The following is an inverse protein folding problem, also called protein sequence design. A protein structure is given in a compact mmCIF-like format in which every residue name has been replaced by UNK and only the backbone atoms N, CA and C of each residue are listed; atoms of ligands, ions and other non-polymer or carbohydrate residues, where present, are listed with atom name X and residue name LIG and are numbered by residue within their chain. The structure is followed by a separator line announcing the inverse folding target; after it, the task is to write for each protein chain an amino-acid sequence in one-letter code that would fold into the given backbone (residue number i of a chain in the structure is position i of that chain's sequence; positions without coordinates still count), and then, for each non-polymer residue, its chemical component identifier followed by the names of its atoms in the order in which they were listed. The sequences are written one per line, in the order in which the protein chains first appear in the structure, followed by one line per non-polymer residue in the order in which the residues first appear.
data_IF_213391329453
#
_entry.id   IF_213391329453
#
_cell.length_a   1.000
_cell.length_b   1.000
_cell.length_c   1.000
_cell.angle_alpha   90.00
_cell.angle_beta   90.00
_cell.angle_gamma   90.00
#
_symmetry.space_group_name_H-M   'P 1'
#
loop_
_entity.id
_entity.type
_entity.pdbx_description
1 polymer ?
#
# COMPACT_ATOMS: atom_id res chain seq x y z
N UNK A 1 -2.24 -29.14 16.04
CA UNK A 1 -2.16 -27.51 16.69
C UNK A 1 -2.78 -26.63 15.70
N UNK A 2 -3.28 -26.13 15.95
CA UNK A 2 -4.30 -25.07 14.71
C UNK A 2 -3.14 -23.94 14.78
N UNK A 3 -1.91 -24.15 13.67
CA UNK A 3 -1.65 -23.19 13.21
C UNK A 3 -3.10 -22.57 11.93
N UNK A 4 -3.23 -21.00 12.75
CA UNK A 4 -4.21 -20.34 11.35
C UNK A 4 -3.16 -20.19 10.39
N UNK A 5 -3.57 -21.04 9.33
CA UNK A 5 -3.35 -20.55 7.95
C UNK A 5 -3.73 -19.03 7.79
N UNK A 6 -3.29 -18.56 7.74
CA UNK A 6 -3.87 -16.84 6.75
C UNK A 6 -3.95 -17.44 5.64
N UNK A 7 -5.21 -17.66 5.44
CA UNK A 7 -5.73 -18.14 4.35
C UNK A 7 -6.04 -16.87 3.23
N UNK A 8 -5.23 -15.80 3.16
CA UNK A 8 -5.18 -14.45 2.67
C UNK A 8 -5.15 -15.09 1.48
N UNK A 9 -5.95 -15.15 0.75
CA UNK A 9 -6.05 -15.21 -1.02
C UNK A 9 -6.15 -13.53 -1.30
N UNK A 10 -5.06 -13.80 -1.60
CA UNK A 10 -4.72 -12.37 -2.44
C UNK A 10 -5.47 -11.91 -3.73
N UNK A 11 -5.63 -13.19 -4.54
CA UNK A 11 -6.45 -13.03 -5.58
C UNK A 11 -7.81 -12.72 -5.62
N UNK A 12 -8.20 -12.77 -4.36
CA UNK A 12 -9.56 -12.50 -4.00
C UNK A 12 -9.88 -10.98 -3.77
N UNK A 13 -11.03 -10.36 -4.72
CA UNK A 13 -11.28 -9.19 -4.63
C UNK A 13 -12.05 -8.88 -3.07
N UNK A 14 -13.22 -10.10 -2.61
CA UNK A 14 -13.08 -9.67 -0.88
C UNK A 14 -12.36 -9.74 0.40
N UNK A 15 -10.93 -10.23 -0.07
CA UNK A 15 -9.78 -9.73 0.78
C UNK A 15 -8.70 -8.29 0.20
N UNK A 16 -9.17 -7.29 0.04
CA UNK A 16 -8.82 -6.22 -0.86
C UNK A 16 -9.10 -5.21 0.45
N UNK A 17 -7.84 -4.81 0.73
CA UNK A 17 -7.65 -3.65 1.84
C UNK A 17 -6.06 -3.49 2.36
N UNK A 18 -5.88 -2.98 3.80
CA UNK A 18 -4.08 -2.75 3.89
C UNK A 18 -4.24 -3.39 5.66
N UNK A 19 -3.10 -4.06 5.02
CA UNK A 19 -2.95 -5.01 6.11
C UNK A 19 -0.91 -4.90 6.73
N UNK A 20 -1.12 -4.80 7.88
CA UNK A 20 -0.12 -4.75 8.63
C UNK A 20 0.71 -5.83 8.57
N UNK A 21 2.23 -6.01 8.27
CA UNK A 21 3.00 -6.66 8.13
C UNK A 21 4.20 -6.63 8.86
N UNK A 22 4.89 -7.36 9.60
CA UNK A 22 6.56 -6.84 9.99
C UNK A 22 7.44 -6.84 8.41
N UNK A 23 8.42 -5.86 8.28
CA UNK A 23 9.50 -5.69 7.45
C UNK A 23 10.07 -7.11 6.68
N UNK A 24 10.61 -7.65 7.24
CA UNK A 24 10.96 -8.79 7.06
C UNK A 24 9.77 -9.86 6.06
N UNK A 25 8.82 -9.99 6.28
CA UNK A 25 7.31 -10.17 5.89
C UNK A 25 7.49 -9.51 4.29
N UNK A 26 7.75 -8.33 3.80
CA UNK A 26 7.60 -8.03 2.72
C UNK A 26 7.94 -8.25 1.25
N UNK A 27 8.80 -9.13 1.58
CA UNK A 27 9.43 -10.14 0.17
C UNK A 27 8.38 -11.17 0.36
N UNK A 28 7.90 -11.61 1.32
CA UNK A 28 7.55 -13.27 1.18
C UNK A 28 6.09 -12.55 0.73
N UNK A 29 5.17 -11.65 0.98
CA UNK A 29 4.58 -11.12 0.59
C UNK A 29 3.87 -10.66 -0.83
N UNK A 30 5.40 -9.74 -1.15
CA UNK A 30 5.49 -9.49 -3.06
C UNK A 30 5.83 -10.89 -3.60
N UNK A 31 6.38 -11.64 -3.28
CA UNK A 31 6.39 -12.89 -3.66
C UNK A 31 5.04 -13.50 -4.07
N UNK A 32 4.10 -13.67 -2.96
CA UNK A 32 2.67 -14.33 -3.20
C UNK A 32 1.95 -13.61 -4.01
N UNK A 33 1.95 -12.17 -3.88
CA UNK A 33 1.03 -11.18 -4.61
C UNK A 33 1.49 -11.61 -6.22
N UNK A 34 2.62 -11.76 -6.39
CA UNK A 34 3.11 -11.73 -7.92
C UNK A 34 2.95 -13.01 -8.01
N UNK A 35 2.87 -14.32 -6.99
CA UNK A 35 2.21 -15.79 -7.49
C UNK A 35 0.59 -15.94 -8.23
N UNK A 36 0.01 -15.30 -7.05
CA UNK A 36 -1.33 -14.82 -7.39
C UNK A 36 -1.52 -13.84 -8.76
N UNK A 37 -0.74 -13.37 -9.58
CA UNK A 37 -0.31 -12.60 -10.75
C UNK A 37 -0.92 -11.03 -10.44
N UNK A 38 -1.04 -10.51 -9.01
CA UNK A 38 -0.80 -9.43 -8.74
C UNK A 38 0.20 -8.41 -9.60
N UNK A 39 0.38 -6.87 -9.50
CA UNK A 39 1.10 -6.10 -9.89
C UNK A 39 1.55 -5.92 -8.66
N UNK A 40 2.76 -6.01 -8.44
CA UNK A 40 3.19 -5.30 -7.15
C UNK A 40 4.02 -4.13 -7.27
N UNK A 41 3.74 -3.48 -6.38
CA UNK A 41 3.97 -1.93 -6.86
C UNK A 41 4.52 -1.59 -5.30
N UNK A 42 6.09 -1.54 -5.22
CA UNK A 42 6.65 -0.85 -3.80
C UNK A 42 7.03 0.31 -3.88
N UNK A 43 7.10 0.82 -2.55
CA UNK A 43 6.96 2.40 -2.42
C UNK A 43 7.84 2.09 -1.36
N UNK A 44 9.57 3.24 -1.22
CA UNK A 44 10.34 3.44 -0.23
C UNK A 44 9.94 4.68 0.20
N UNK A 45 9.12 4.70 1.67
CA UNK A 45 9.30 5.85 1.90
C UNK A 45 10.56 6.31 3.49
N UNK A 46 11.16 5.59 3.22
CA UNK A 46 12.60 6.11 4.33
C UNK A 46 13.34 7.45 4.00
N UNK A 47 13.44 7.60 4.76
CA UNK A 47 13.21 10.12 5.16
C UNK A 47 12.12 10.64 5.08
N UNK A 48 11.28 9.74 4.57
CA UNK A 48 9.72 10.76 4.17
C UNK A 48 9.37 11.15 5.47
N UNK A 49 9.32 12.80 5.97
CA UNK A 49 8.59 13.04 7.18
C UNK A 49 7.99 14.08 6.84
N UNK A 50 7.00 14.26 5.49
CA UNK A 50 6.00 15.20 5.17
C UNK A 50 5.47 14.90 4.05
N UNK A 51 4.00 15.54 4.39
CA UNK A 51 3.18 15.26 3.17
C UNK A 51 3.80 15.65 1.65
N UNK A 52 4.35 16.63 1.39
CA UNK A 52 4.82 16.69 0.19
C UNK A 52 5.76 15.38 -0.27
N UNK A 53 7.28 15.44 0.60
CA UNK A 53 7.60 14.66 0.21
C UNK A 53 7.00 12.64 0.02
N UNK A 54 6.15 12.56 0.54
CA UNK A 54 5.39 11.49 0.84
C UNK A 54 4.42 11.36 -0.73
N UNK A 55 3.54 12.59 -1.11
CA UNK A 55 3.48 12.79 -2.69
C UNK A 55 4.26 12.27 -3.76
N UNK A 56 5.33 13.19 -3.64
CA UNK A 56 6.04 12.84 -4.60
C UNK A 56 6.41 11.50 -4.98
N UNK A 57 6.90 11.45 -3.79
CA UNK A 57 7.27 9.50 -3.93
C UNK A 57 6.58 8.97 -4.65
N UNK A 58 5.51 8.64 -3.79
CA UNK A 58 4.01 8.19 -4.42
C UNK A 58 3.92 8.23 -5.85
N UNK A 59 3.91 9.68 -6.26
CA UNK A 59 3.74 9.41 -7.77
C UNK A 59 4.78 9.01 -8.45
N UNK A 60 6.17 9.37 -7.96
CA UNK A 60 7.81 9.04 -8.68
C UNK A 60 7.22 7.17 -8.84
N UNK A 61 7.18 6.50 -7.80
CA UNK A 61 7.07 5.27 -7.24
C UNK A 61 6.16 4.11 -8.02
N UNK A 62 4.77 5.26 -7.93
CA UNK A 62 3.66 4.48 -8.64
C UNK A 62 3.47 4.96 -10.30
N UNK A 63 4.33 5.68 -10.93
CA UNK A 63 4.37 6.10 -12.28
C UNK A 63 3.22 6.74 -12.97
N UNK A 64 2.47 7.64 -11.78
CA UNK A 64 1.45 8.64 -11.85
C UNK A 64 2.00 9.48 -12.72
N UNK A 65 0.74 9.53 -13.75
CA UNK A 65 0.97 10.51 -15.15
C UNK A 65 1.09 11.98 -14.69
N UNK A 66 1.69 12.64 -15.56
CA UNK A 66 2.15 13.91 -15.75
C UNK A 66 1.08 14.68 -15.59
N UNK A 67 0.51 15.57 -14.24
CA UNK A 67 -0.19 16.91 -14.07
C UNK A 67 -1.27 16.03 -12.85
N UNK A 68 -0.73 15.17 -12.63
CA UNK A 68 -1.60 14.43 -11.51
C UNK A 68 -1.43 15.60 -9.83
N UNK A 69 -2.15 15.96 -9.28
CA UNK A 69 -2.28 16.73 -8.52
C UNK A 69 -1.60 16.47 -7.53
N UNK A 70 -0.33 17.33 -6.47
CA UNK A 70 0.18 17.28 -5.35
C UNK A 70 -0.34 17.34 -4.32
N UNK A 71 -1.60 16.50 -4.27
CA UNK A 71 -2.85 16.64 -3.02
C UNK A 71 -3.09 15.45 -2.86
N UNK A 72 -4.05 15.01 -1.62
CA UNK A 72 -4.97 14.21 -1.42
C UNK A 72 -5.77 13.54 -1.89
N UNK A 73 -6.89 14.71 -2.54
CA UNK A 73 -7.89 13.97 -3.87
C UNK A 73 -7.42 13.27 -4.99
N UNK A 74 -6.08 13.73 -5.45
CA UNK A 74 -5.55 13.34 -6.52
C UNK A 74 -4.95 12.03 -6.30
N UNK A 75 -4.09 11.86 -5.39
CA UNK A 75 -3.78 10.40 -5.06
C UNK A 75 -4.59 9.74 -4.74
N UNK A 76 -5.71 9.48 -3.77
CA UNK A 76 -7.51 9.16 -4.16
C UNK A 76 -7.43 8.52 -5.24
N UNK A 77 -7.71 9.58 -6.02
CA UNK A 77 -8.34 9.54 -7.73
C UNK A 77 -7.55 8.49 -8.37
N UNK A 78 -6.18 8.82 -8.32
CA UNK A 78 -4.86 7.83 -9.30
C UNK A 78 -4.33 6.61 -8.43
N UNK A 79 -4.92 6.28 -7.03
CA UNK A 79 -4.74 4.95 -7.04
C UNK A 79 -6.24 4.12 -7.14
N UNK A 80 -7.52 5.19 -7.45
CA UNK A 80 -8.26 4.26 -7.83
C UNK A 80 -8.55 4.09 -9.49
N UNK A 81 -8.12 4.79 -10.62
CA UNK A 81 -7.68 4.71 -11.69
C UNK A 81 -5.98 4.37 -11.93
N UNK A 82 -5.89 2.99 -11.53
CA UNK A 82 -4.67 2.72 -12.27
C UNK A 82 -4.43 2.42 -14.01
N UNK A 83 -5.56 2.83 -14.57
CA UNK A 83 -5.22 2.41 -16.12
C UNK A 83 -3.89 2.72 -16.90
N UNK A 84 -2.77 3.80 -16.26
CA UNK A 84 -1.63 3.17 -17.04
C UNK A 84 -0.69 2.52 -16.73
N UNK A 85 -1.24 1.45 -15.59
CA UNK A 85 -0.24 0.26 -15.47
C UNK A 85 -1.36 -1.28 -14.91
N UNK A 86 -1.94 -1.28 -16.35
CA UNK A 86 -3.21 -2.35 -16.75
C UNK A 86 -2.63 -3.80 -16.43
N UNK A 87 -3.66 -4.73 -14.91
CA UNK A 87 -3.34 -5.74 -14.35
C UNK A 87 -4.74 -6.15 -13.79
N UNK A 88 -4.15 -7.75 -13.61
CA UNK A 88 -5.26 -8.42 -13.07
C UNK A 88 -5.60 -7.83 -11.19
N UNK A 89 -5.10 -7.49 -10.75
CA UNK A 89 -5.14 -6.28 -9.12
C UNK A 89 -3.77 -6.13 -8.98
N UNK A 90 -3.73 -5.63 -7.86
CA UNK A 90 -2.55 -4.59 -7.07
C UNK A 90 -2.04 -5.35 -6.04
N UNK A 91 -0.62 -5.23 -5.61
CA UNK A 91 -0.19 -5.30 -3.99
C UNK A 91 0.68 -4.41 -4.31
N UNK A 92 0.16 -3.26 -3.34
CA UNK A 92 1.41 -2.13 -3.17
C UNK A 92 2.01 -1.82 -1.57
N UNK A 93 3.32 -2.07 -1.34
CA UNK A 93 3.55 -2.51 -0.56
C UNK A 93 4.87 -1.05 0.26
N UNK A 94 4.17 -0.64 1.38
CA UNK A 94 5.17 0.47 1.85
C UNK A 94 6.32 0.21 2.80
N UNK A 95 7.35 0.51 2.61
CA UNK A 95 8.28 0.87 3.27
C UNK A 95 8.81 1.43 3.93
N UNK A 96 9.59 1.08 5.29
CA UNK A 96 9.83 1.91 5.84
C UNK A 96 9.35 3.62 6.38
N UNK A 97 8.23 3.17 6.93
CA UNK A 97 7.28 4.29 7.07
C UNK A 97 7.72 4.99 8.41
N UNK A 98 8.85 4.30 9.41
CA UNK A 98 8.76 5.17 10.63
C UNK A 98 9.09 6.70 10.52
N UNK A 99 9.87 7.00 9.78
CA UNK A 99 10.31 8.35 9.53
C UNK A 99 8.77 9.45 9.05
N UNK A 100 7.98 8.72 8.86
CA UNK A 100 6.61 9.20 8.34
C UNK A 100 5.74 9.49 9.83
N UNK A 101 5.93 8.49 10.10
CA UNK A 101 4.94 7.59 11.40
C UNK A 101 5.21 8.89 12.43
N UNK A 102 6.23 9.09 12.81
CA UNK A 102 7.65 10.16 13.10
C UNK A 102 7.16 11.46 12.86
N UNK A 103 7.67 11.97 11.82
CA UNK A 103 7.55 13.49 11.58
C UNK A 103 6.26 14.08 10.97
N UNK A 104 4.92 12.94 10.04
CA UNK A 104 3.68 13.39 9.98
C UNK A 104 2.88 12.58 10.06
N UNK A 105 2.75 11.71 11.18
CA UNK A 105 1.64 10.69 11.94
C UNK A 105 0.53 10.95 11.31
N UNK A 106 -0.09 12.26 11.13
CA UNK A 106 -1.37 12.32 10.89
C UNK A 106 -1.49 12.38 9.46
N UNK A 107 -0.42 12.51 8.84
CA UNK A 107 -0.50 12.57 7.14
C UNK A 107 -0.71 10.61 7.24
N UNK A 108 -0.14 10.16 7.58
CA UNK A 108 0.23 8.89 7.58
C UNK A 108 -1.20 7.95 7.71
N UNK A 109 -2.17 8.70 8.77
CA UNK A 109 -3.22 7.81 8.65
C UNK A 109 -4.48 8.04 7.74
N UNK A 110 -4.41 9.24 6.86
CA UNK A 110 -4.69 9.89 5.96
C UNK A 110 -4.30 8.98 4.84
N UNK A 111 -2.97 8.48 4.44
CA UNK A 111 -2.63 7.72 3.43
C UNK A 111 -3.75 5.89 3.65
N UNK A 112 -3.40 5.72 4.63
CA UNK A 112 -3.71 4.49 4.87
C UNK A 112 -5.35 4.50 4.56
N UNK A 113 -6.23 5.61 4.87
CA UNK A 113 -7.47 5.88 4.92
C UNK A 113 -8.17 5.96 3.13
N UNK A 114 -6.94 6.67 2.49
CA UNK A 114 -6.99 6.59 0.80
C UNK A 114 -7.27 5.30 0.39
N UNK A 115 -5.78 4.77 1.09
CA UNK A 115 -5.42 2.81 0.25
C UNK A 115 -6.72 2.23 0.66
N UNK A 116 -7.73 2.12 2.21
CA UNK A 116 -8.16 1.69 2.22
C UNK A 116 -9.92 1.89 1.39
N UNK A 117 -9.73 2.71 1.23
CA UNK A 117 -11.13 3.63 0.16
C UNK A 117 -11.02 3.32 -1.37
N UNK A 118 -9.49 3.23 -1.37
CA UNK A 118 -9.25 2.73 -3.00
C UNK A 118 -9.51 1.30 -2.74
N UNK A 119 -8.98 0.55 -2.04
CA UNK A 119 -9.37 -1.08 -1.83
C UNK A 119 -10.68 -1.27 -1.93
N UNK A 120 -11.57 -0.65 -1.02
CA UNK A 120 -12.86 -1.21 -1.37
C UNK A 120 -13.54 -0.78 -2.68
N UNK A 121 -13.17 0.35 -3.60
CA UNK A 121 -13.35 0.58 -4.84
C UNK A 121 -12.99 -1.08 -5.60
N UNK A 122 -11.91 -0.83 -5.41
CA UNK A 122 -11.03 -1.84 -6.68
C UNK A 122 -12.09 -3.51 -6.51
N UNK A 123 -12.30 -3.61 -5.16
CA UNK A 123 -12.71 -4.61 -4.86
C UNK A 123 -14.65 -4.50 -5.13
N UNK A 124 -15.25 -3.81 -5.40
CA UNK A 124 -16.36 -3.25 -6.00
C UNK A 124 -16.18 -3.44 -7.61
N UNK A 125 -15.15 -3.17 -8.10
CA UNK A 125 -15.22 -3.45 -9.45
C UNK A 125 -14.64 -5.38 -9.99
N UNK A 126 -14.53 -6.10 -8.50
CA UNK A 126 -14.01 -7.40 -8.98
C UNK A 126 -12.91 -8.08 -9.05
N UNK A 127 -11.69 -6.52 -8.76
CA UNK A 127 -9.93 -6.31 -8.96
C UNK A 127 -9.55 -6.17 -7.59
N UNK A 128 -8.63 -7.06 -6.95
CA UNK A 128 -8.36 -7.23 -6.16
C UNK A 128 -6.99 -6.27 -5.98
N UNK A 129 -6.99 -5.40 -4.92
CA UNK A 129 -6.33 -4.48 -4.33
C UNK A 129 -5.62 -4.46 -2.82
N UNK A 130 -4.68 -4.97 -2.51
CA UNK A 130 -3.96 -5.18 -1.45
C UNK A 130 -3.07 -4.12 -1.09
N UNK A 131 -2.69 -3.37 -0.10
CA UNK A 131 -1.73 -2.55 0.58
C UNK A 131 -1.20 -3.75 2.15
N UNK A 132 -0.13 -3.23 1.68
CA UNK A 132 0.91 -4.00 2.33
C UNK A 132 1.39 -3.09 3.46
N UNK A 133 1.85 -2.61 4.55
CA UNK A 133 2.35 -1.67 5.49
C UNK A 133 3.00 -2.12 6.34
N UNK A 134 4.34 -1.97 6.04
CA UNK A 134 5.96 -2.35 6.84
C UNK A 134 5.76 -2.07 8.29
N UNK A 135 5.66 -2.21 9.54
CA UNK A 135 5.46 -1.52 10.79
C UNK A 135 6.53 -2.52 11.59
N UNK A 136 7.62 -1.93 12.07
CA UNK A 136 8.13 -2.02 13.14
C UNK A 136 7.46 -2.81 14.33
N UNK A 137 7.22 -3.80 14.98
CA UNK A 137 6.61 -3.60 16.40
C UNK A 137 7.66 -3.02 16.89
N UNK A 138 6.60 -1.52 17.85
CA UNK A 138 8.03 -0.94 18.44
C UNK A 138 8.17 -2.15 19.83
N UNK A 139 9.67 -2.70 19.68
CA UNK A 139 9.85 -3.65 21.01
C UNK A 139 9.85 -2.14 21.59
N UNK A 140 9.31 -2.72 22.78
CA UNK A 140 9.04 -1.60 24.16
C UNK A 140 10.16 -2.32 24.78
N UNK A 141 11.20 -1.78 24.34
CA UNK A 141 12.11 -0.94 25.39
C UNK A 141 12.06 -0.99 26.85
N UNK A 142 11.80 -2.37 27.66
CA UNK A 142 11.14 -1.75 29.28
C UNK A 142 13.05 -0.97 29.86
#
# INVERSE_FOLDING_TARGET
MMGAHFDLDLGDPGQSGVYRIAPEALDTMAALARDAGLRVLRVDLAGCASKRTLLARLGTQLDFPHGSGMNWDALSDNLRDLSWLPAQGYAVLLEAVDALRAGAGEDFHFLLDILDEAAVAWANEGVPFVAFVSLQEEEDAG
#
